data_IF_366931691731
#
_entry.id   IF_366931691731
#
_cell.length_a   1.000
_cell.length_b   1.000
_cell.length_c   1.000
_cell.angle_alpha   90.00
_cell.angle_beta   90.00
_cell.angle_gamma   90.00
#
_symmetry.space_group_name_H-M   'P 1'
#
loop_
_entity.id
_entity.type
_entity.pdbx_description
1 polymer ?
#
# COMPACT_ATOMS: atom_id res chain seq x y z
N UNK A 1 -15.47 -21.18 -21.64
CA UNK A 1 -14.20 -20.61 -21.90
C UNK A 1 -13.47 -19.88 -20.91
N UNK A 2 -12.15 -20.66 -20.21
CA UNK A 2 -11.21 -19.52 -19.40
C UNK A 2 -11.03 -18.38 -19.71
N UNK A 3 -11.34 -17.76 -19.32
CA UNK A 3 -11.39 -16.05 -19.34
C UNK A 3 -10.20 -15.44 -18.69
N UNK A 4 -9.02 -15.14 -19.40
CA UNK A 4 -7.97 -14.28 -18.78
C UNK A 4 -8.05 -12.97 -18.45
N UNK A 5 -8.16 -12.34 -16.99
CA UNK A 5 -9.00 -11.53 -16.61
C UNK A 5 -7.47 -9.97 -16.65
N UNK A 6 -7.42 -9.08 -17.75
CA UNK A 6 -5.87 -8.37 -17.47
C UNK A 6 -6.48 -7.36 -17.07
N UNK A 7 -7.52 -6.71 -16.66
CA UNK A 7 -8.22 -5.22 -15.41
C UNK A 7 -9.32 -6.18 -15.23
N UNK A 8 -9.85 -5.62 -13.44
CA UNK A 8 -11.03 -5.99 -12.99
C UNK A 8 -11.43 -4.84 -12.98
N UNK A 9 -12.20 -4.64 -13.72
CA UNK A 9 -13.25 -3.13 -13.82
C UNK A 9 -14.73 -3.27 -13.80
N UNK A 10 -15.60 -3.65 -12.51
CA UNK A 10 -16.44 -3.86 -12.35
C UNK A 10 -17.36 -2.98 -11.04
N UNK A 11 -17.55 -1.83 -11.42
CA UNK A 11 -18.31 -1.01 -10.42
C UNK A 11 -19.20 -1.58 -8.73
N UNK A 12 -20.47 -2.03 -9.66
CA UNK A 12 -21.19 -2.83 -8.84
C UNK A 12 -22.05 -4.02 -9.00
N UNK A 13 -21.52 -4.87 -8.53
CA UNK A 13 -21.92 -6.60 -8.94
C UNK A 13 -22.62 -7.67 -7.14
N UNK A 14 -23.68 -7.92 -7.28
CA UNK A 14 -24.43 -8.47 -6.24
C UNK A 14 -24.42 -9.91 -6.10
N UNK A 15 -24.25 -10.49 -7.31
CA UNK A 15 -24.07 -11.79 -7.65
C UNK A 15 -22.79 -12.70 -7.79
N UNK A 16 -21.99 -12.13 -7.82
CA UNK A 16 -20.38 -12.19 -7.96
C UNK A 16 -19.12 -11.88 -6.63
N UNK A 17 -18.02 -11.96 -6.52
CA UNK A 17 -17.00 -11.39 -5.76
C UNK A 17 -16.35 -10.48 -7.05
N UNK A 18 -16.48 -10.60 -7.88
CA UNK A 18 -15.88 -9.29 -9.33
C UNK A 18 -16.21 -7.69 -8.75
N UNK A 19 -17.64 -7.27 -8.42
CA UNK A 19 -17.63 -5.80 -8.23
C UNK A 19 -16.54 -4.92 -7.50
N UNK A 20 -16.47 -3.97 -7.20
CA UNK A 20 -16.27 -3.06 -6.04
C UNK A 20 -17.03 -2.75 -4.97
N UNK A 21 -18.12 -2.92 -5.13
CA UNK A 21 -19.81 -2.77 -4.49
C UNK A 21 -20.80 -3.75 -4.59
N UNK A 22 -21.07 -4.15 -3.68
CA UNK A 22 -22.25 -5.19 -3.50
C UNK A 22 -23.26 -4.27 -2.79
N UNK A 23 -24.35 -3.68 -3.83
CA UNK A 23 -25.53 -3.56 -3.42
C UNK A 23 -24.88 -1.39 -2.81
N UNK A 24 -25.03 -1.64 -1.40
CA UNK A 24 -24.27 -0.06 -0.70
C UNK A 24 -22.98 -0.84 0.43
N UNK A 25 -22.74 -1.99 0.14
CA UNK A 25 -21.31 -2.49 0.91
C UNK A 25 -20.44 -1.97 0.16
N UNK A 26 -19.31 -1.50 0.37
CA UNK A 26 -18.02 -1.55 0.01
C UNK A 26 -17.10 -3.00 0.42
N UNK A 27 -16.53 -3.17 -1.11
CA UNK A 27 -15.80 -4.54 -0.90
C UNK A 27 -13.92 -4.52 -0.39
N UNK A 28 -13.48 -4.82 -0.18
CA UNK A 28 -11.96 -4.75 0.35
C UNK A 28 -11.07 -4.39 -0.74
N UNK A 29 -11.42 -4.98 -1.77
CA UNK A 29 -11.63 -4.61 -3.53
C UNK A 29 -10.93 -3.38 -3.93
N UNK A 30 -12.38 -2.22 -3.58
CA UNK A 30 -11.75 -1.14 -3.61
C UNK A 30 -10.75 -0.09 -2.77
N UNK A 31 -10.59 -0.65 -2.07
CA UNK A 31 -9.49 0.03 -0.98
C UNK A 31 -8.03 0.26 -1.69
N UNK A 32 -7.86 -1.26 -2.41
CA UNK A 32 -6.63 -0.86 -3.07
C UNK A 32 -6.18 -0.05 -4.07
N UNK A 33 -7.05 0.71 -4.87
CA UNK A 33 -7.21 1.85 -5.84
C UNK A 33 -7.43 2.58 -4.38
N UNK A 34 -7.64 3.10 -3.51
CA UNK A 34 -7.91 4.22 -2.83
C UNK A 34 -6.14 4.02 -2.03
N UNK A 35 -5.50 3.27 -2.21
CA UNK A 35 -4.06 3.22 -1.72
C UNK A 35 -3.25 3.61 -2.93
N UNK A 36 -3.29 3.53 -4.34
CA UNK A 36 -2.86 3.91 -5.47
C UNK A 36 -3.29 5.46 -5.70
N UNK A 37 -4.61 5.91 -4.76
CA UNK A 37 -4.75 7.58 -5.84
C UNK A 37 -3.70 8.27 -4.35
N UNK A 38 -3.06 7.89 -3.43
CA UNK A 38 -1.94 8.11 -2.85
C UNK A 38 -0.16 8.39 -2.95
N UNK A 39 -0.35 7.11 -4.33
CA UNK A 39 0.60 7.18 -5.05
C UNK A 39 1.21 7.92 -5.73
N UNK A 40 2.59 7.96 -6.31
CA UNK A 40 3.05 8.71 -6.84
C UNK A 40 2.92 8.82 -8.39
N UNK A 41 3.30 9.61 -9.40
CA UNK A 41 2.94 8.71 -11.04
C UNK A 41 4.78 8.65 -11.75
N UNK A 42 5.51 8.65 -10.98
CA UNK A 42 7.02 8.45 -11.32
C UNK A 42 7.31 7.73 -10.60
N UNK A 43 7.41 6.33 -11.36
CA UNK A 43 8.29 4.89 -10.15
C UNK A 43 9.70 4.87 -10.39
N UNK A 44 10.23 5.03 -9.62
CA UNK A 44 11.30 4.74 -8.67
C UNK A 44 12.18 3.75 -8.98
N UNK A 45 13.24 3.31 -8.53
CA UNK A 45 13.77 2.07 -8.01
C UNK A 45 13.67 1.53 -6.45
N UNK A 46 12.98 -0.02 -6.34
CA UNK A 46 12.85 -0.20 -4.97
C UNK A 46 12.66 -1.75 -5.08
N UNK A 47 13.08 -2.33 -4.23
CA UNK A 47 13.41 -3.93 -4.20
C UNK A 47 13.06 -4.57 -2.44
N UNK A 48 12.58 -5.67 -2.71
CA UNK A 48 12.76 -6.24 -1.39
C UNK A 48 13.40 -7.77 -1.94
N UNK A 49 14.32 -8.11 -0.60
CA UNK A 49 15.02 -9.19 -0.65
C UNK A 49 14.32 -10.03 1.01
N UNK A 50 12.68 -9.55 1.45
CA UNK A 50 12.21 -10.25 2.15
C UNK A 50 11.18 -11.22 2.08
N UNK A 51 11.23 -12.49 2.38
CA UNK A 51 9.71 -13.55 1.80
C UNK A 51 8.61 -12.84 2.01
N UNK A 52 7.58 -12.82 1.41
CA UNK A 52 6.22 -12.03 2.01
C UNK A 52 6.10 -10.32 1.39
N UNK A 53 7.27 -9.80 1.21
CA UNK A 53 7.33 -8.23 1.12
C UNK A 53 7.85 -7.97 -0.14
N UNK A 54 6.39 -7.15 -0.92
CA UNK A 54 7.24 -6.67 -1.74
C UNK A 54 6.83 -4.92 -1.18
N UNK A 55 7.64 -4.39 -2.02
CA UNK A 55 8.02 -3.06 -2.00
C UNK A 55 7.90 -2.23 -3.55
N UNK A 56 7.29 -1.15 -3.42
CA UNK A 56 6.86 -0.29 -4.65
C UNK A 56 7.44 1.20 -4.41
N UNK A 57 8.07 2.00 -5.18
CA UNK A 57 8.21 3.13 -4.88
C UNK A 57 8.30 4.15 -5.83
N UNK A 58 7.29 5.17 -5.94
CA UNK A 58 7.58 6.33 -6.96
C UNK A 58 7.13 7.71 -6.29
N UNK A 59 7.92 8.80 -7.16
CA UNK A 59 7.61 10.11 -6.86
C UNK A 59 6.34 11.05 -7.78
N UNK A 60 6.11 11.91 -6.63
CA UNK A 60 4.60 12.42 -6.79
C UNK A 60 5.28 13.72 -7.77
N UNK A 61 4.05 14.17 -8.03
CA UNK A 61 4.27 15.68 -8.59
C UNK A 61 4.26 17.34 -7.65
N UNK A 62 4.10 16.71 -6.18
CA UNK A 62 4.15 17.62 -4.95
C UNK A 62 5.47 17.43 -4.62
N UNK A 63 6.87 16.56 -5.19
CA UNK A 63 7.93 16.16 -4.69
C UNK A 63 7.97 15.08 -3.79
N UNK A 64 6.70 14.49 -3.45
CA UNK A 64 6.91 13.93 -2.13
C UNK A 64 7.34 12.47 -2.68
N UNK A 65 8.02 11.46 -2.01
CA UNK A 65 8.33 10.26 -2.32
C UNK A 65 7.49 9.23 -1.55
N UNK A 66 6.92 8.33 -2.35
CA UNK A 66 5.50 7.60 -1.63
C UNK A 66 6.22 6.17 -1.86
N UNK A 67 5.96 5.41 -0.94
CA UNK A 67 6.67 4.15 -0.91
C UNK A 67 5.37 3.04 -0.30
N UNK A 68 5.07 2.01 -0.99
CA UNK A 68 3.97 0.71 -0.85
C UNK A 68 5.34 0.01 -0.91
N UNK A 69 4.26 -0.36 0.90
CA UNK A 69 5.15 -1.55 1.68
C UNK A 69 3.81 -3.12 1.44
N UNK A 70 3.93 -4.11 0.93
CA UNK A 70 3.26 -5.35 1.09
C UNK A 70 3.49 -6.17 1.62
N UNK A 71 2.78 -6.51 3.00
CA UNK A 71 2.90 -7.61 4.05
C UNK A 71 1.84 -8.35 3.18
N UNK A 72 2.17 -10.11 2.75
CA UNK A 72 1.53 -10.78 1.99
C UNK A 72 1.51 -11.73 2.86
N UNK A 73 2.14 -11.77 4.33
CA UNK A 73 2.52 -13.42 5.05
C UNK A 73 1.14 -12.78 5.67
N UNK A 74 1.18 -14.12 6.52
CA UNK A 74 0.25 -14.54 7.63
C UNK A 74 0.54 -14.08 9.09
N UNK A 75 1.95 -13.35 9.17
CA UNK A 75 2.00 -12.28 10.05
C UNK A 75 2.55 -10.85 10.30
N UNK A 76 2.33 -10.89 11.45
CA UNK A 76 3.22 -8.86 11.45
C UNK A 76 5.05 -9.26 10.82
N UNK A 77 5.72 -8.08 9.96
CA UNK A 77 7.20 -8.41 9.44
C UNK A 77 7.80 -6.74 10.10
N UNK A 78 8.47 -7.15 10.80
CA UNK A 78 9.41 -6.11 11.43
C UNK A 78 10.50 -5.70 10.14
N UNK A 79 10.42 -4.93 9.05
CA UNK A 79 11.57 -4.85 8.37
C UNK A 79 12.80 -3.70 7.90
N UNK A 80 13.96 -3.40 7.65
CA UNK A 80 14.69 -2.35 7.50
C UNK A 80 14.07 -1.91 6.36
N UNK A 81 13.35 -0.88 6.15
CA UNK A 81 13.32 0.05 5.20
C UNK A 81 14.34 1.34 5.01
N UNK A 82 15.87 0.96 3.80
CA UNK A 82 16.67 1.94 3.43
C UNK A 82 16.20 3.05 2.26
N UNK A 83 16.50 3.90 2.33
CA UNK A 83 16.05 5.35 2.06
C UNK A 83 17.20 5.77 1.25
N UNK A 84 17.94 6.01 -0.15
CA UNK A 84 18.98 5.91 -0.88
C UNK A 84 19.11 7.42 -0.81
N UNK A 85 20.11 8.25 0.04
CA UNK A 85 19.93 9.51 -0.02
C UNK A 85 19.20 10.35 1.00
N UNK A 86 18.27 10.03 1.48
CA UNK A 86 17.92 11.09 2.54
C UNK A 86 17.85 9.76 3.85
N UNK A 87 17.65 10.63 5.24
CA UNK A 87 17.32 9.94 6.15
C UNK A 87 15.80 10.96 7.12
N UNK A 88 14.16 10.33 6.40
CA UNK A 88 13.42 10.95 6.70
C UNK A 88 13.08 11.51 8.11
N UNK A 89 12.68 12.22 8.96
CA UNK A 89 12.46 12.57 10.32
C UNK A 89 10.88 12.52 10.14
N UNK A 90 10.00 12.12 9.52
CA UNK A 90 8.34 11.62 9.98
C UNK A 90 7.91 11.41 8.07
N UNK A 91 6.98 10.50 8.44
CA UNK A 91 6.45 9.86 7.15
C UNK A 91 4.76 10.09 7.27
N UNK A 92 3.82 10.46 6.38
CA UNK A 92 2.34 10.31 6.42
C UNK A 92 2.37 9.12 6.35
N UNK A 93 1.43 8.25 7.03
CA UNK A 93 1.51 6.71 6.77
C UNK A 93 -0.27 6.48 6.40
N UNK A 94 -0.64 5.60 5.44
CA UNK A 94 -1.57 4.99 4.80
C UNK A 94 -1.33 3.80 5.49
N UNK A 95 -2.63 3.03 5.85
CA UNK A 95 -2.73 1.34 6.07
C UNK A 95 -3.93 0.65 5.50
N UNK A 96 -3.71 -0.54 4.92
CA UNK A 96 -4.92 -1.01 4.29
C UNK A 96 -5.07 -2.61 4.79
N UNK A 97 -5.64 -3.12 5.77
CA UNK A 97 -5.41 -4.73 6.48
C UNK A 97 -6.99 -4.56 6.67
N UNK A 98 -6.73 -5.96 7.85
CA UNK A 98 -8.45 -5.91 7.95
C UNK A 98 -9.32 -5.26 8.99
N UNK A 99 -8.35 -4.61 9.55
CA UNK A 99 -9.14 -3.64 10.21
C UNK A 99 -9.11 -2.15 9.89
N UNK A 100 -8.23 -1.74 8.50
CA UNK A 100 -7.92 -0.49 8.17
C UNK A 100 -8.67 -0.18 7.07
N UNK A 101 -9.44 0.26 6.61
CA UNK A 101 -10.13 0.20 5.32
C UNK A 101 -9.44 1.59 4.29
N UNK A 102 -8.10 1.20 4.05
CA UNK A 102 -7.09 2.34 3.78
C UNK A 102 -6.98 3.31 4.10
N UNK A 103 -6.90 3.61 5.71
CA UNK A 103 -6.87 4.77 6.41
C UNK A 103 -5.88 5.36 6.60
N UNK A 104 -5.65 7.15 6.79
CA UNK A 104 -4.68 7.60 7.39
C UNK A 104 -4.62 7.45 8.90
N UNK A 105 -3.58 6.91 9.27
CA UNK A 105 -2.66 6.59 10.76
C UNK A 105 -1.89 8.11 10.79
N UNK A 106 -1.89 9.29 9.67
CA UNK A 106 -1.39 10.40 10.25
C UNK A 106 0.14 10.35 10.35
N UNK A 107 0.42 11.53 10.40
CA UNK A 107 1.92 11.80 10.39
C UNK A 107 2.86 11.17 11.63
N UNK A 108 3.84 10.36 10.97
CA UNK A 108 4.38 9.48 11.90
C UNK A 108 6.10 9.87 12.09
N UNK A 109 6.73 9.60 13.06
CA UNK A 109 8.27 9.81 13.15
C UNK A 109 8.69 8.86 12.58
N UNK A 110 10.18 8.86 11.31
CA UNK A 110 10.56 7.78 11.20
C UNK A 110 11.58 7.47 12.10
N UNK A 111 11.25 5.75 11.83
CA UNK A 111 12.17 5.29 12.38
C UNK A 111 13.95 5.65 12.68
N UNK A 112 14.37 5.99 13.70
CA UNK A 112 15.85 5.77 13.73
C UNK A 112 16.94 5.22 12.71
N UNK A 113 16.32 3.40 13.05
CA UNK A 113 17.08 2.51 12.70
C UNK A 113 16.97 1.67 11.40
N UNK A 114 15.37 2.46 10.93
CA UNK A 114 14.66 2.37 9.65
C UNK A 114 13.53 0.88 9.43
N UNK A 115 13.50 0.50 11.16
CA UNK A 115 12.93 -0.57 11.16
C UNK A 115 11.32 -0.18 11.36
N UNK A 116 10.58 -0.76 10.16
CA UNK A 116 9.19 -0.12 10.25
C UNK A 116 8.32 -1.58 10.47
N UNK A 117 7.44 -1.89 10.94
CA UNK A 117 6.83 -2.75 11.40
C UNK A 117 5.12 -2.74 10.53
N UNK A 118 5.35 -4.09 9.82
CA UNK A 118 4.29 -4.13 8.57
C UNK A 118 3.16 -5.51 9.20
N UNK A 119 1.92 -5.01 9.27
CA UNK A 119 0.70 -6.29 10.02
C UNK A 119 0.82 -7.12 8.77
N UNK A 120 0.09 -8.10 8.90
CA UNK A 120 -0.27 -9.54 8.57
C UNK A 120 -0.91 -9.00 7.83
N UNK A 121 -1.06 -9.78 6.40
CA UNK A 121 -2.02 -9.33 5.42
C UNK A 121 -2.40 -7.71 4.69
N UNK A 122 -1.04 -7.15 4.75
CA UNK A 122 -1.37 -5.58 4.56
C UNK A 122 -0.58 -4.76 3.51
N UNK A 123 -0.99 -3.19 3.50
CA UNK A 123 -0.63 -2.81 2.57
C UNK A 123 -0.38 -1.19 3.14
N UNK A 124 0.59 -0.90 3.16
CA UNK A 124 1.15 0.25 4.08
C UNK A 124 1.84 1.57 3.12
N UNK A 125 1.36 2.68 2.90
CA UNK A 125 1.83 3.96 1.88
C UNK A 125 2.51 4.45 2.79
N UNK A 126 3.85 4.71 3.16
CA UNK A 126 4.51 6.13 3.52
C UNK A 126 4.76 6.79 2.34
N UNK A 127 4.11 8.07 2.98
CA UNK A 127 4.40 9.65 2.41
C UNK A 127 5.46 10.15 2.62
N UNK A 128 6.31 10.86 1.84
CA UNK A 128 7.84 11.42 2.53
C UNK A 128 8.25 12.34 1.78
N UNK A 129 8.63 13.88 2.84
CA UNK A 129 8.39 14.76 1.75
C UNK A 129 10.23 15.09 1.80
#
# INVERSE_FOLDING_TARGET
EDVWMVNQWVISQRSTGLGLINGFTIRPTLYTFRMYKHFGDQQVYAASGVDNVTVYAAQRDDGALTVMVVNLGDEEQTVTLDIAGTTPAEAEVWLLDKDHNAESLGVQPWPADGLVTLPEQSVTLYMIQ
#
